data_IF_142988691472
#
_entry.id   IF_142988691472
#
_cell.length_a   1.000
_cell.length_b   1.000
_cell.length_c   1.000
_cell.angle_alpha   90.00
_cell.angle_beta   90.00
_cell.angle_gamma   90.00
#
_symmetry.space_group_name_H-M   'P 1'
#
loop_
_entity.id
_entity.type
_entity.pdbx_description
1 polymer ?
#
# COMPACT_ATOMS: atom_id res chain seq x y z
N UNK A 1 -8.91 17.65 7.68
CA UNK A 1 -7.46 17.01 7.80
C UNK A 1 -6.65 16.30 7.26
N UNK A 2 -5.79 16.50 6.06
CA UNK A 2 -5.24 15.77 5.24
C UNK A 2 -4.37 14.51 5.78
N UNK A 3 -4.49 13.72 4.80
CA UNK A 3 -3.78 12.42 5.32
C UNK A 3 -2.24 12.66 5.42
N UNK A 4 -1.77 12.97 4.35
CA UNK A 4 -0.04 13.46 4.39
C UNK A 4 0.21 13.72 5.64
N UNK A 5 -0.28 14.88 6.87
CA UNK A 5 0.20 15.46 7.82
C UNK A 5 -0.33 14.54 8.82
N UNK A 6 -0.96 13.21 8.86
CA UNK A 6 -0.90 12.74 10.41
C UNK A 6 -0.58 11.08 10.09
N UNK A 7 0.22 10.41 8.74
CA UNK A 7 0.49 9.33 8.62
C UNK A 7 2.30 9.11 7.86
N UNK A 8 2.76 8.23 8.53
CA UNK A 8 4.21 8.20 7.87
C UNK A 8 3.76 7.29 6.60
N UNK A 9 5.18 7.67 5.91
CA UNK A 9 4.97 6.04 4.37
C UNK A 9 4.57 4.87 5.22
N UNK A 10 4.93 4.21 5.94
CA UNK A 10 5.18 2.81 6.79
C UNK A 10 3.79 2.57 7.03
N UNK A 11 2.78 3.61 7.16
CA UNK A 11 1.26 3.31 7.60
C UNK A 11 0.26 3.52 5.97
N UNK A 12 1.06 4.30 5.49
CA UNK A 12 0.14 4.39 4.06
C UNK A 12 1.01 4.86 2.70
N UNK A 13 0.87 4.23 1.94
CA UNK A 13 1.59 4.21 0.93
C UNK A 13 0.13 4.07 -0.31
N UNK A 14 0.55 5.65 -1.35
CA UNK A 14 -0.32 5.72 -2.25
C UNK A 14 0.32 5.53 -3.49
N UNK A 15 -0.77 5.29 -4.43
CA UNK A 15 -1.11 5.22 -5.77
C UNK A 15 -1.62 6.32 -6.77
N UNK A 16 -1.00 7.62 -7.19
CA UNK A 16 -1.44 8.86 -8.14
C UNK A 16 -1.78 8.32 -8.89
N UNK A 17 -2.96 8.90 -9.80
CA UNK A 17 -3.47 8.51 -11.06
C UNK A 17 -3.65 9.98 -11.87
N UNK A 18 -2.79 10.71 -12.31
CA UNK A 18 -3.07 11.94 -13.08
C UNK A 18 -2.80 11.97 -14.50
N UNK A 19 -3.95 11.48 -15.59
CA UNK A 19 -3.73 11.39 -16.68
C UNK A 19 -3.28 12.82 -17.76
N UNK A 20 -4.30 13.88 -16.89
CA UNK A 20 -4.29 15.34 -17.12
C UNK A 20 -2.52 15.78 -17.28
N UNK A 21 -2.05 15.91 -16.01
CA UNK A 21 -1.07 16.19 -15.27
C UNK A 21 -1.65 17.69 -14.42
N UNK A 22 -3.02 17.82 -14.27
CA UNK A 22 -3.51 19.29 -14.36
C UNK A 22 -3.16 19.55 -12.37
N UNK A 23 -3.60 18.44 -11.85
CA UNK A 23 -3.49 18.10 -10.76
C UNK A 23 -2.58 17.72 -9.32
N UNK A 24 -1.59 16.51 -9.63
CA UNK A 24 -1.58 16.13 -9.05
C UNK A 24 0.16 16.27 -8.77
N UNK A 25 0.67 16.95 -10.33
CA UNK A 25 2.47 16.84 -10.38
C UNK A 25 3.11 17.17 -9.26
N UNK A 26 2.35 17.71 -8.30
CA UNK A 26 3.30 18.67 -7.18
C UNK A 26 3.55 17.92 -6.48
N UNK A 27 3.14 16.20 -6.39
CA UNK A 27 2.81 15.56 -4.97
C UNK A 27 4.25 13.98 -5.38
N UNK A 28 4.93 14.08 -6.60
CA UNK A 28 5.97 13.44 -7.11
C UNK A 28 6.85 13.09 -6.15
N UNK A 29 7.45 14.17 -4.91
CA UNK A 29 8.28 13.70 -4.67
C UNK A 29 8.39 13.47 -2.67
N UNK A 30 6.89 13.03 -2.75
CA UNK A 30 6.34 12.94 -1.63
C UNK A 30 6.59 11.22 -1.24
N UNK A 31 7.29 10.73 -0.01
CA UNK A 31 7.72 9.62 0.71
C UNK A 31 6.68 8.66 0.37
N UNK A 32 5.27 8.78 0.56
CA UNK A 32 4.10 8.13 0.82
C UNK A 32 3.82 7.34 -0.71
N UNK A 33 4.49 7.97 -1.92
CA UNK A 33 4.18 7.21 -2.67
C UNK A 33 4.85 5.90 -3.18
N UNK A 34 4.41 5.57 -3.77
CA UNK A 34 4.68 3.83 -4.35
C UNK A 34 5.68 3.76 -6.15
N UNK A 35 5.03 4.47 -6.50
CA UNK A 35 5.56 5.29 -7.70
C UNK A 35 5.18 6.38 -8.12
N UNK A 36 6.37 7.43 -8.98
CA UNK A 36 5.54 8.77 -9.28
C UNK A 36 4.13 8.80 -9.96
N UNK A 37 3.88 10.09 -10.07
CA UNK A 37 2.14 9.97 -10.47
C UNK A 37 2.05 9.07 -12.19
N UNK A 38 0.76 8.60 -12.01
CA UNK A 38 1.26 7.45 -12.98
C UNK A 38 0.12 8.59 -14.15
N UNK A 39 0.82 9.29 -15.27
CA UNK A 39 0.12 10.14 -15.89
C UNK A 39 -0.48 9.28 -17.58
N UNK A 40 0.00 7.59 -17.69
CA UNK A 40 -0.20 6.84 -18.68
C UNK A 40 -1.23 6.37 -18.17
N UNK A 41 -2.25 6.37 -19.43
CA UNK A 41 -3.55 5.34 -18.80
C UNK A 41 -3.61 3.85 -18.80
N UNK A 42 -2.81 3.37 -19.76
CA UNK A 42 -2.38 1.56 -19.73
C UNK A 42 -1.30 1.19 -18.48
N UNK A 43 -0.84 2.55 -18.25
CA UNK A 43 0.13 2.09 -16.85
C UNK A 43 -0.93 2.35 -15.37
N UNK A 44 -1.81 3.06 -15.51
CA UNK A 44 -2.60 3.25 -14.65
C UNK A 44 -3.56 2.00 -14.46
N UNK A 45 -3.99 0.96 -15.24
CA UNK A 45 -4.67 -0.21 -15.33
C UNK A 45 -3.83 -1.11 -14.65
N UNK A 46 -2.29 -1.39 -15.67
CA UNK A 46 -1.62 -2.22 -14.17
C UNK A 46 -1.40 -2.06 -13.19
N UNK A 47 -1.16 -0.63 -12.92
CA UNK A 47 -1.07 -0.40 -11.21
C UNK A 47 -2.33 -1.01 -10.41
N UNK A 48 -3.80 -0.99 -11.21
CA UNK A 48 -5.16 -0.96 -10.88
C UNK A 48 -4.68 -3.05 -10.63
N UNK A 49 -4.32 -3.44 -11.37
CA UNK A 49 -4.18 -4.84 -11.84
C UNK A 49 -3.30 -5.39 -10.80
N UNK A 50 -2.04 -4.71 -10.21
CA UNK A 50 -1.30 -4.81 -9.15
C UNK A 50 -1.86 -4.70 -7.80
N UNK A 51 -2.65 -3.82 -8.04
CA UNK A 51 -3.29 -3.16 -6.34
C UNK A 51 -4.40 -4.74 -5.92
N UNK A 52 -4.86 -5.52 -7.38
CA UNK A 52 -5.52 -6.66 -7.07
C UNK A 52 -5.26 -7.22 -6.75
N UNK A 53 -3.74 -7.96 -7.23
CA UNK A 53 -3.05 -8.99 -6.82
C UNK A 53 -2.41 -8.99 -5.49
N UNK A 54 -1.94 -7.50 -5.22
CA UNK A 54 -1.74 -7.12 -4.02
C UNK A 54 -2.80 -7.19 -2.86
N UNK A 55 -4.26 -7.36 -2.90
CA UNK A 55 -5.22 -7.61 -2.30
C UNK A 55 -5.17 -9.25 -1.70
N UNK A 56 -5.57 -10.29 -3.12
CA UNK A 56 -5.66 -11.32 -2.83
C UNK A 56 -4.16 -12.05 -1.84
N UNK A 57 -2.78 -11.22 -2.53
CA UNK A 57 -1.47 -11.72 -1.42
C UNK A 57 -2.15 -11.21 0.08
N UNK A 58 -2.17 -10.12 0.42
CA UNK A 58 -3.13 -10.02 1.70
C UNK A 58 -3.74 -10.82 2.80
N UNK A 59 -5.02 -11.24 1.33
CA UNK A 59 -5.81 -11.82 2.11
C UNK A 59 -5.27 -13.68 2.70
N UNK A 60 -4.38 -14.10 1.62
CA UNK A 60 -3.54 -15.37 1.93
C UNK A 60 -3.02 -14.98 3.12
N UNK A 61 -1.83 -14.15 3.25
CA UNK A 61 -1.34 -13.73 4.67
C UNK A 61 -2.04 -13.54 5.84
N UNK A 62 -3.40 -12.84 5.15
CA UNK A 62 -3.94 -12.52 6.93
C UNK A 62 -4.95 -14.05 7.30
N UNK A 63 -5.07 -14.91 6.18
CA UNK A 63 -5.47 -16.30 6.39
C UNK A 63 -4.62 -17.11 6.97
N UNK A 64 -3.44 -17.44 6.73
CA UNK A 64 -2.40 -17.99 7.54
C UNK A 64 -1.89 -17.68 8.32
N UNK A 65 -1.81 -16.29 8.61
CA UNK A 65 -1.99 -15.29 10.16
C UNK A 65 -2.88 -15.79 11.24
N UNK A 66 -3.96 -16.59 10.47
CA UNK A 66 -5.73 -17.12 11.19
C UNK A 66 -5.85 -15.70 12.09
N UNK A 67 -6.16 -14.65 11.82
CA UNK A 67 -6.35 -13.03 11.83
C UNK A 67 -7.78 -12.88 10.79
N UNK A 68 -8.33 -11.53 11.10
CA UNK A 68 -9.83 -11.61 11.05
C UNK A 68 -9.64 -10.44 9.58
N UNK A 69 -8.16 -9.20 10.19
CA UNK A 69 -8.11 -7.79 9.77
C UNK A 69 -6.74 -7.88 9.51
N UNK A 70 -6.28 -6.31 9.17
CA UNK A 70 -4.67 -6.14 8.88
C UNK A 70 -4.33 -5.76 10.38
N UNK A 71 -5.05 -5.19 11.08
CA UNK A 71 -5.06 -4.28 12.35
C UNK A 71 -4.51 -5.98 13.20
N UNK A 72 -5.19 -6.99 13.59
CA UNK A 72 -5.00 -8.26 13.93
C UNK A 72 -3.74 -8.95 13.42
N UNK A 73 -3.24 -8.36 12.20
CA UNK A 73 -1.82 -8.86 11.46
C UNK A 73 -0.95 -7.96 12.18
N UNK A 74 -1.07 -6.85 11.76
CA UNK A 74 0.18 -5.71 12.36
C UNK A 74 0.42 -6.37 14.22
N UNK A 75 -0.66 -6.29 14.96
CA UNK A 75 -0.21 -6.96 16.01
C UNK A 75 0.24 -8.39 16.55
N UNK A 76 0.00 -9.49 15.86
CA UNK A 76 0.40 -10.58 15.67
C UNK A 76 2.38 -10.45 15.14
N UNK A 77 2.40 -9.55 14.22
CA UNK A 77 3.38 -9.22 13.21
C UNK A 77 4.78 -8.22 14.40
N UNK A 78 3.87 -7.20 14.97
CA UNK A 78 4.64 -6.50 15.79
C UNK A 78 4.80 -6.90 17.47
N UNK A 79 4.05 -7.92 17.86
CA UNK A 79 4.59 -8.77 19.15
C UNK A 79 5.38 -10.01 18.90
N UNK A 80 5.98 -10.11 17.48
CA UNK A 80 6.64 -11.46 17.14
C UNK A 80 6.04 -12.45 17.17
N UNK A 81 5.17 -12.66 17.02
CA UNK A 81 4.11 -13.67 16.88
C UNK A 81 4.21 -14.64 15.25
N UNK A 82 4.75 -13.59 14.40
CA UNK A 82 4.80 -14.48 12.90
C UNK A 82 6.23 -14.16 12.67
N UNK A 83 6.35 -15.15 11.87
CA UNK A 83 7.61 -15.89 11.30
C UNK A 83 8.45 -14.99 10.37
N UNK A 84 9.02 -14.08 10.85
CA UNK A 84 9.57 -12.91 9.45
C UNK A 84 9.99 -13.35 8.35
N UNK A 85 10.68 -14.49 8.24
CA UNK A 85 10.86 -15.54 7.02
C UNK A 85 9.70 -15.58 5.92
N UNK A 86 8.64 -15.93 6.34
CA UNK A 86 7.40 -16.40 5.76
C UNK A 86 6.35 -14.67 5.87
N UNK A 87 6.37 -14.13 6.60
CA UNK A 87 5.61 -12.92 7.22
C UNK A 87 6.46 -11.82 6.63
N UNK A 88 5.77 -10.86 6.25
CA UNK A 88 6.53 -9.39 5.70
C UNK A 88 5.23 -8.22 6.46
N UNK A 89 6.36 -7.18 7.01
CA UNK A 89 5.45 -5.93 7.57
C UNK A 89 4.78 -5.57 5.94
N UNK A 90 3.52 -4.93 6.08
CA UNK A 90 2.66 -4.62 5.04
C UNK A 90 2.92 -2.95 4.93
N UNK A 91 3.32 -2.67 3.22
CA UNK A 91 3.66 -1.35 3.36
C UNK A 91 2.39 -0.44 3.41
#
# INVERSE_FOLDING_TARGET
TSLLARTTPDEVRMILVDPKRVELGQYNDVPHLLTRVITNPKKAADALQWAVREMDRRYDLVADAGVRDIGGYHEKFDTGQLDEERFDRFP
#
